data_IF_654526119208
#
_entry.id   IF_654526119208
#
_cell.length_a   1.000
_cell.length_b   1.000
_cell.length_c   1.000
_cell.angle_alpha   90.00
_cell.angle_beta   90.00
_cell.angle_gamma   90.00
#
_symmetry.space_group_name_H-M   'P 1'
#
loop_
_entity.id
_entity.type
_entity.pdbx_description
1 polymer ?
#
# COMPACT_ATOMS: atom_id res chain seq x y z
N UNK A 1 -17.67 -15.97 23.57
CA UNK A 1 -16.78 -15.59 22.82
C UNK A 1 -16.40 -14.87 24.33
N UNK A 2 -14.54 -15.01 24.60
CA UNK A 2 -13.63 -14.38 25.94
C UNK A 2 -13.49 -13.13 25.42
N UNK A 3 -13.64 -12.42 26.53
CA UNK A 3 -13.19 -10.53 26.30
C UNK A 3 -12.19 -10.41 25.95
N UNK A 4 -11.22 -10.95 25.70
CA UNK A 4 -9.71 -10.96 24.78
C UNK A 4 -9.69 -11.03 23.79
N UNK A 5 -10.88 -11.98 23.05
CA UNK A 5 -10.64 -11.97 21.19
C UNK A 5 -11.69 -10.91 20.64
N UNK A 6 -12.40 -10.09 21.44
CA UNK A 6 -13.42 -8.61 20.68
C UNK A 6 -13.10 -7.46 21.44
N UNK A 7 -12.97 -6.61 20.32
CA UNK A 7 -12.64 -4.99 20.97
C UNK A 7 -13.82 -4.15 20.04
N UNK A 8 -14.21 -2.69 20.74
CA UNK A 8 -15.08 -1.75 19.87
C UNK A 8 -13.94 -1.10 19.43
N UNK A 9 -14.59 -0.86 18.44
CA UNK A 9 -13.78 0.06 17.18
C UNK A 9 -14.27 1.52 17.03
N UNK A 10 -15.69 1.06 17.19
CA UNK A 10 -16.82 2.12 16.78
C UNK A 10 -18.22 2.04 18.07
N UNK A 11 -18.33 2.53 18.97
CA UNK A 11 -19.24 2.74 20.19
C UNK A 11 -20.51 2.32 19.14
N UNK A 12 -20.85 1.01 20.14
CA UNK A 12 -22.29 0.15 19.89
C UNK A 12 -22.18 -0.45 18.71
N UNK A 13 -21.91 0.10 17.45
CA UNK A 13 -22.14 -0.23 16.57
C UNK A 13 -20.99 -0.93 15.35
N UNK A 14 -19.57 -1.00 15.73
CA UNK A 14 -18.39 -1.76 14.76
C UNK A 14 -17.69 -2.37 15.71
N UNK A 15 -17.32 -3.75 15.73
CA UNK A 15 -16.31 -4.55 16.91
C UNK A 15 -15.25 -5.32 15.74
N UNK A 16 -13.88 -5.14 16.29
CA UNK A 16 -13.13 -5.92 15.33
C UNK A 16 -13.30 -7.60 16.44
N UNK A 17 -13.11 -8.83 15.62
CA UNK A 17 -12.71 -9.91 16.75
C UNK A 17 -11.98 -11.04 15.86
N UNK A 18 -11.33 -11.74 16.66
CA UNK A 18 -10.47 -13.23 16.40
C UNK A 18 -11.44 -14.29 16.62
N UNK A 19 -11.79 -15.30 15.89
CA UNK A 19 -12.70 -15.91 15.95
C UNK A 19 -12.30 -17.21 15.39
N UNK A 20 -12.17 -18.75 15.97
CA UNK A 20 -11.68 -19.66 15.77
C UNK A 20 -12.61 -20.86 14.37
N UNK A 21 -13.97 -20.50 14.45
CA UNK A 21 -15.14 -20.89 13.56
C UNK A 21 -15.80 -19.74 12.87
N UNK A 22 -16.11 -19.90 11.44
CA UNK A 22 -17.28 -19.35 11.00
C UNK A 22 -18.38 -18.97 11.97
N UNK A 23 -18.36 -17.83 12.13
CA UNK A 23 -20.10 -17.57 13.36
C UNK A 23 -21.15 -17.45 12.41
N UNK A 24 -22.57 -17.30 13.16
CA UNK A 24 -23.69 -17.42 12.09
C UNK A 24 -24.17 -16.21 12.49
N UNK A 25 -24.64 -15.39 11.79
CA UNK A 25 -25.52 -14.17 11.90
C UNK A 25 -26.63 -14.58 12.88
N UNK A 26 -26.96 -13.15 13.85
CA UNK A 26 -27.75 -13.32 14.59
C UNK A 26 -28.72 -12.27 14.42
N UNK A 27 -30.26 -12.01 14.91
CA UNK A 27 -30.91 -10.82 15.35
C UNK A 27 -29.90 -9.78 15.65
N UNK A 28 -29.54 -9.55 16.66
CA UNK A 28 -28.28 -8.67 17.11
C UNK A 28 -27.16 -8.11 16.35
N UNK A 29 -26.69 -9.24 16.03
CA UNK A 29 -24.73 -9.10 14.71
C UNK A 29 -24.88 -9.62 13.56
N UNK A 30 -24.54 -8.70 12.83
CA UNK A 30 -24.05 -9.26 11.43
C UNK A 30 -22.29 -9.65 11.62
N UNK A 31 -22.10 -10.62 11.44
CA UNK A 31 -20.48 -10.83 11.03
C UNK A 31 -20.06 -11.05 9.79
N UNK A 32 -18.68 -10.32 9.43
CA UNK A 32 -18.35 -10.39 8.19
C UNK A 32 -17.32 -10.71 8.12
N UNK A 33 -16.20 -11.10 7.70
CA UNK A 33 -14.64 -11.38 7.39
C UNK A 33 -14.30 -11.37 5.52
N UNK A 34 -13.08 -10.90 5.70
CA UNK A 34 -12.32 -10.31 4.56
C UNK A 34 -11.36 -10.94 4.20
N UNK A 35 -10.76 -12.07 5.24
CA UNK A 35 -9.35 -12.97 4.81
C UNK A 35 -8.99 -13.86 4.14
N UNK A 36 -10.00 -14.12 2.96
CA UNK A 36 -9.96 -14.37 1.84
C UNK A 36 -10.37 -13.91 0.50
N UNK A 37 -10.78 -12.25 1.12
CA UNK A 37 -11.08 -11.58 0.06
C UNK A 37 -9.86 -10.73 -0.24
N UNK A 38 -9.17 -10.07 0.26
CA UNK A 38 -8.13 -9.37 0.56
C UNK A 38 -7.16 -10.03 0.79
N UNK A 39 -6.05 -11.11 -0.45
CA UNK A 39 -5.20 -11.72 -0.15
C UNK A 39 -4.08 -10.89 -0.90
N UNK A 40 -2.57 -10.34 0.42
CA UNK A 40 -1.75 -9.78 0.19
C UNK A 40 -1.30 -10.78 -1.04
N UNK A 41 -0.14 -10.29 -2.08
CA UNK A 41 0.61 -10.92 -3.02
C UNK A 41 1.94 -10.68 -2.48
N UNK A 42 2.86 -12.04 -1.77
CA UNK A 42 3.96 -11.64 -0.91
C UNK A 42 4.76 -11.97 -2.56
N UNK A 43 6.26 -10.93 -2.18
CA UNK A 43 7.68 -11.70 -2.80
C UNK A 43 8.41 -12.68 -2.25
N UNK A 44 8.29 -12.45 -0.82
CA UNK A 44 9.01 -13.20 -0.54
C UNK A 44 7.94 -13.76 1.16
N UNK A 45 8.65 -13.44 2.18
CA UNK A 45 8.10 -14.25 3.75
C UNK A 45 7.38 -12.72 4.28
N UNK A 46 6.96 -11.52 3.01
CA UNK A 46 6.19 -10.24 3.89
C UNK A 46 4.83 -10.81 3.76
N UNK A 47 3.93 -10.22 3.92
CA UNK A 47 2.44 -10.93 4.29
C UNK A 47 1.55 -9.12 4.08
N UNK A 48 1.92 -7.86 4.32
CA UNK A 48 1.47 -7.21 4.63
C UNK A 48 2.26 -5.60 4.67
N UNK A 49 1.37 -4.73 5.02
CA UNK A 49 0.22 -4.21 5.15
C UNK A 49 -0.34 -4.45 3.35
N UNK A 50 -1.94 -4.56 3.72
CA UNK A 50 -2.46 -4.57 2.28
C UNK A 50 -2.42 -3.03 1.61
N UNK A 51 -2.45 -2.59 0.41
CA UNK A 51 -2.24 -1.97 -0.19
C UNK A 51 -3.39 -0.97 -0.31
N UNK A 52 -3.15 0.33 -0.65
CA UNK A 52 -4.68 1.42 -0.99
C UNK A 52 -5.55 1.13 -1.75
N UNK A 53 -5.81 -0.05 -2.58
CA UNK A 53 -6.86 -0.21 -3.34
C UNK A 53 -7.92 -1.47 -2.48
N UNK A 54 -6.76 -1.95 -1.86
CA UNK A 54 -7.81 -2.92 -0.70
C UNK A 54 -8.06 -2.55 0.57
N UNK A 55 -7.82 -0.94 0.83
CA UNK A 55 -7.81 -0.19 1.92
C UNK A 55 -9.52 0.16 1.74
N UNK A 56 -9.12 1.02 0.72
CA UNK A 56 -10.45 1.84 -0.19
C UNK A 56 -11.65 0.60 -0.20
N UNK A 57 -10.91 -0.33 -0.84
CA UNK A 57 -12.79 -1.34 -1.00
C UNK A 57 -12.97 -1.68 -0.08
N UNK A 58 -11.94 -1.97 1.36
CA UNK A 58 -12.38 -2.33 2.86
C UNK A 58 -13.69 -1.31 3.26
N UNK A 59 -12.85 0.36 3.11
CA UNK A 59 -13.76 1.34 3.98
C UNK A 59 -15.10 1.33 2.90
N UNK A 60 -15.18 1.24 1.91
CA UNK A 60 -16.45 1.33 0.89
C UNK A 60 -17.43 0.33 1.46
N UNK A 61 -16.83 -0.90 1.87
CA UNK A 61 -17.50 -2.19 2.35
C UNK A 61 -18.61 -2.01 3.67
N UNK A 62 -17.48 -1.26 4.52
CA UNK A 62 -17.61 -1.32 5.86
C UNK A 62 -19.12 -0.28 6.07
N UNK A 63 -18.89 1.08 5.37
CA UNK A 63 -19.31 2.27 4.96
C UNK A 63 -20.88 1.77 4.42
N UNK A 64 -20.80 0.86 3.29
CA UNK A 64 -22.23 0.36 2.49
C UNK A 64 -22.94 -0.49 3.78
N UNK A 65 -22.34 -1.34 4.79
CA UNK A 65 -23.07 -2.31 5.86
C UNK A 65 -23.45 -0.71 7.11
N UNK A 66 -22.44 0.00 7.06
CA UNK A 66 -23.34 0.71 8.57
C UNK A 66 -24.55 1.66 7.63
N UNK A 67 -24.22 2.04 6.72
CA UNK A 67 -25.52 2.45 5.61
C UNK A 67 -26.97 1.81 5.50
N UNK A 68 -26.66 0.46 5.67
CA UNK A 68 -27.82 -0.47 5.07
C UNK A 68 -28.75 -0.76 6.19
N UNK A 69 -29.79 -0.09 5.86
CA UNK A 69 -31.34 -0.45 6.61
C UNK A 69 -31.60 -1.40 7.37
N UNK A 70 -31.44 -2.76 6.75
CA UNK A 70 -31.40 -3.98 7.23
C UNK A 70 -30.49 -4.53 8.30
N UNK A 71 -29.35 -3.55 8.23
CA UNK A 71 -28.43 -4.00 9.34
C UNK A 71 -28.20 -2.39 10.73
N UNK A 72 -29.33 -1.56 10.41
CA UNK A 72 -29.41 -0.58 11.45
C UNK A 72 -29.08 -0.82 12.31
N UNK A 73 -30.18 -2.17 13.07
CA UNK A 73 -30.30 -2.35 14.66
C UNK A 73 -29.55 -3.50 15.18
N UNK A 74 -28.32 -3.86 13.83
CA UNK A 74 -27.71 -5.12 14.67
C UNK A 74 -25.85 -4.42 14.37
N UNK A 75 -25.47 -4.82 15.28
CA UNK A 75 -23.99 -4.52 15.41
C UNK A 75 -23.07 -5.65 14.39
N UNK A 76 -22.00 -4.71 13.98
CA UNK A 76 -22.04 -5.77 12.68
C UNK A 76 -19.93 -5.80 13.61
N UNK A 77 -20.21 -7.03 13.08
CA UNK A 77 -18.63 -7.66 13.78
C UNK A 77 -17.80 -7.79 12.32
N UNK A 78 -16.51 -7.16 12.16
CA UNK A 78 -15.75 -7.36 11.71
C UNK A 78 -14.79 -8.53 12.64
N UNK A 79 -14.62 -10.35 11.53
CA UNK A 79 -14.10 -11.06 12.28
C UNK A 79 -12.80 -11.29 11.43
N UNK A 80 -11.89 -12.04 11.91
CA UNK A 80 -10.61 -12.65 11.52
C UNK A 80 -10.32 -13.91 11.72
N UNK A 81 -9.87 -14.74 11.00
CA UNK A 81 -9.28 -16.33 11.93
C UNK A 81 -8.26 -15.60 12.77
N UNK A 82 -7.62 -17.44 13.32
CA UNK A 82 -6.67 -17.56 14.13
C UNK A 82 -4.95 -17.53 13.55
N UNK A 83 -5.49 -16.85 12.35
CA UNK A 83 -3.82 -16.84 11.29
C UNK A 83 -3.61 -15.51 11.79
N UNK A 84 -1.99 -15.82 12.53
CA UNK A 84 -1.63 -14.35 12.34
C UNK A 84 -1.18 -13.13 11.82
N UNK A 85 -1.18 -13.76 10.65
CA UNK A 85 -0.91 -13.09 9.07
C UNK A 85 -2.21 -12.13 8.86
N UNK A 86 -3.29 -13.03 8.97
CA UNK A 86 -4.57 -12.67 8.58
C UNK A 86 -5.29 -11.47 9.68
N UNK A 87 -4.93 -12.14 11.25
CA UNK A 87 -5.15 -11.19 11.77
C UNK A 87 -4.76 -9.78 12.22
N UNK A 88 -3.57 -9.60 11.73
CA UNK A 88 -2.52 -8.86 11.52
C UNK A 88 -2.98 -7.51 10.55
N UNK A 89 -3.80 -8.53 9.15
CA UNK A 89 -4.45 -6.91 7.92
C UNK A 89 -5.56 -6.84 8.21
N UNK A 90 -6.12 -7.63 8.78
CA UNK A 90 -7.58 -7.22 9.16
C UNK A 90 -7.56 -6.78 9.75
N UNK A 91 -6.65 -6.13 10.91
CA UNK A 91 -6.42 -5.26 12.12
C UNK A 91 -5.99 -3.99 11.38
N UNK A 92 -5.03 -4.05 10.61
CA UNK A 92 -4.96 -2.80 9.88
C UNK A 92 -5.64 -2.35 9.16
N UNK A 93 -6.56 -2.97 8.25
CA UNK A 93 -7.94 -2.37 7.73
C UNK A 93 -8.98 -1.69 8.07
N UNK A 94 -9.92 -2.27 9.55
CA UNK A 94 -10.74 -1.78 10.44
C UNK A 94 -9.78 -0.68 11.31
N UNK A 95 -8.36 -0.36 11.54
CA UNK A 95 -8.25 0.44 12.54
C UNK A 95 -7.74 2.23 11.18
N UNK A 96 -7.35 1.49 10.07
CA UNK A 96 -7.10 2.60 9.02
C UNK A 96 -8.59 3.05 8.63
N UNK A 97 -9.42 1.98 8.36
CA UNK A 97 -10.83 2.51 8.25
C UNK A 97 -11.01 3.60 9.33
N UNK A 98 -10.80 3.45 10.57
CA UNK A 98 -11.56 4.02 11.86
C UNK A 98 -10.74 5.42 11.65
N UNK A 99 -9.90 5.42 11.08
CA UNK A 99 -8.58 6.98 11.27
C UNK A 99 -9.31 7.45 9.76
N UNK A 100 -9.61 6.93 8.81
CA UNK A 100 -10.40 7.87 7.21
C UNK A 100 -11.22 7.91 7.28
N UNK A 101 -12.33 7.03 7.83
CA UNK A 101 -13.58 7.52 7.34
C UNK A 101 -14.54 7.93 9.11
N UNK A 102 -13.98 7.90 9.81
CA UNK A 102 -14.20 8.68 11.64
C UNK A 102 -13.49 9.12 12.02
N UNK A 103 -11.93 9.63 11.78
CA UNK A 103 -10.87 10.83 11.91
C UNK A 103 -10.36 10.12 13.41
N UNK A 104 -10.58 9.29 13.62
CA UNK A 104 -9.65 8.77 15.26
C UNK A 104 -8.49 8.88 15.23
N UNK A 105 -8.14 9.19 16.51
CA UNK A 105 -6.27 9.49 16.22
C UNK A 105 -5.27 7.71 16.36
N UNK A 106 -4.33 7.58 15.73
CA UNK A 106 -3.68 6.62 16.09
C UNK A 106 -4.13 6.00 17.97
N UNK A 107 -3.55 6.63 18.60
CA UNK A 107 -4.22 5.83 19.94
C UNK A 107 -5.39 5.66 20.35
N UNK A 108 -6.52 6.26 20.03
CA UNK A 108 -7.53 5.60 19.89
C UNK A 108 -8.07 4.34 19.19
N UNK A 109 -7.14 4.04 18.23
CA UNK A 109 -7.76 2.69 17.53
C UNK A 109 -6.76 1.95 17.83
N UNK A 110 -5.43 2.33 18.41
CA UNK A 110 -4.08 1.06 18.54
C UNK A 110 -4.48 0.86 20.17
N UNK A 111 -5.43 1.36 20.42
CA UNK A 111 -5.67 0.97 21.95
C UNK A 111 -7.05 -0.33 22.50
N UNK A 112 -7.92 -0.20 21.75
CA UNK A 112 -8.66 -1.25 21.81
C UNK A 112 -8.19 -2.55 20.92
N UNK A 113 -7.41 -2.09 20.16
CA UNK A 113 -6.53 -3.23 19.07
C UNK A 113 -5.75 -3.80 19.87
N UNK A 114 -4.51 -3.06 20.50
CA UNK A 114 -3.69 -3.78 21.63
C UNK A 114 -4.02 -4.56 22.96
N UNK A 115 -5.62 -4.51 23.09
CA UNK A 115 -6.08 -5.57 24.76
C UNK A 115 -6.60 -6.53 23.92
N UNK A 116 -6.04 -7.34 22.63
CA UNK A 116 -6.66 -8.51 21.90
C UNK A 116 -5.37 -9.36 22.24
N UNK A 117 -5.77 -10.72 22.37
CA UNK A 117 -4.74 -11.70 22.30
C UNK A 117 -5.22 -13.16 21.28
N UNK A 118 -3.79 -13.27 21.14
CA UNK A 118 -2.13 -13.21 21.49
C UNK A 118 -2.22 -11.65 20.58
N UNK A 119 -1.11 -11.44 20.88
CA UNK A 119 -0.78 -10.02 20.20
C UNK A 119 -0.77 -9.67 18.59
N UNK A 120 -0.65 -9.20 17.79
CA UNK A 120 -0.55 -8.86 16.32
C UNK A 120 1.27 -9.45 15.56
N UNK A 121 0.97 -10.12 14.55
CA UNK A 121 2.50 -10.05 14.10
C UNK A 121 2.98 -8.49 13.84
N UNK A 122 4.17 -8.68 13.79
CA UNK A 122 4.46 -7.29 12.49
C UNK A 122 4.86 -7.68 11.65
N UNK A 123 5.09 -6.46 10.85
CA UNK A 123 4.87 -6.49 9.35
C UNK A 123 6.35 -6.62 8.89
N UNK A 124 7.04 -7.38 8.11
CA UNK A 124 8.28 -7.34 7.57
C UNK A 124 8.57 -7.01 6.02
N UNK A 125 9.98 -6.91 6.06
CA UNK A 125 10.07 -6.12 4.28
C UNK A 125 10.18 -7.69 3.59
N UNK A 126 10.28 -7.41 2.49
CA UNK A 126 10.43 -8.37 1.20
C UNK A 126 12.09 -9.10 1.38
N UNK A 127 12.93 -8.44 1.63
CA UNK A 127 14.30 -8.87 1.66
C UNK A 127 14.20 -10.88 2.28
N UNK A 128 15.09 -11.39 1.87
CA UNK A 128 15.60 -12.75 1.70
C UNK A 128 16.17 -13.02 3.28
N UNK A 129 16.16 -13.79 4.04
CA UNK A 129 16.58 -13.80 5.64
C UNK A 129 15.56 -13.25 6.61
N UNK A 130 15.86 -13.21 7.75
CA UNK A 130 15.33 -12.30 8.95
C UNK A 130 15.24 -11.66 9.01
N UNK A 131 14.16 -10.52 9.12
CA UNK A 131 13.03 -9.03 9.44
C UNK A 131 14.55 -8.16 10.32
N UNK A 132 15.25 -7.72 10.22
CA UNK A 132 16.27 -6.68 10.86
C UNK A 132 15.41 -5.22 10.97
N UNK A 133 14.22 -4.76 10.28
CA UNK A 133 13.49 -3.86 11.22
C UNK A 133 11.93 -3.83 11.32
N UNK A 134 11.05 -4.59 11.87
CA UNK A 134 9.68 -4.92 12.13
C UNK A 134 9.01 -3.72 12.28
N UNK A 135 7.86 -3.75 11.19
CA UNK A 135 6.84 -2.56 11.47
C UNK A 135 5.92 -2.95 12.40
N UNK A 136 5.44 -2.52 13.60
CA UNK A 136 3.71 -2.65 13.66
C UNK A 136 2.78 -2.22 13.62
N UNK A 137 1.20 -2.45 13.94
CA UNK A 137 0.35 -1.71 13.49
C UNK A 137 0.26 -0.05 13.69
N UNK A 138 1.01 0.17 15.04
CA UNK A 138 1.22 1.71 15.05
C UNK A 138 2.05 2.44 14.11
N UNK A 139 2.74 1.72 14.02
CA UNK A 139 3.80 2.53 12.36
C UNK A 139 2.83 2.76 11.49
N UNK A 140 1.95 1.93 11.34
CA UNK A 140 0.86 1.87 9.54
C UNK A 140 -0.05 2.89 9.91
N UNK A 141 -0.95 2.77 11.13
CA UNK A 141 -1.50 3.86 11.39
C UNK A 141 -1.25 5.14 11.77
N UNK A 142 -0.27 5.22 12.09
CA UNK A 142 0.43 6.54 11.98
C UNK A 142 1.40 7.27 10.71
N UNK A 143 1.23 6.14 9.81
CA UNK A 143 1.40 6.45 8.53
C UNK A 143 0.07 7.04 7.59
N UNK A 144 -0.80 6.48 7.94
CA UNK A 144 -1.30 7.14 7.14
C UNK A 144 -2.39 8.02 7.53
N UNK A 145 -2.35 7.96 9.10
CA UNK A 145 -2.66 9.86 9.81
C UNK A 145 -1.64 10.56 9.44
N UNK A 146 -0.78 10.46 8.91
CA UNK A 146 0.00 11.41 8.58
C UNK A 146 0.27 11.37 7.36
N UNK A 147 -0.32 10.97 6.55
CA UNK A 147 -0.82 10.74 5.15
C UNK A 147 -1.79 11.85 4.52
N UNK A 148 -2.89 11.42 5.64
CA UNK A 148 -3.85 12.25 5.86
C UNK A 148 -3.87 13.88 6.19
N UNK A 149 -3.14 14.04 6.98
CA UNK A 149 -2.69 15.44 7.28
C UNK A 149 -2.30 16.18 6.53
N UNK A 150 -1.31 15.49 5.62
CA UNK A 150 -0.13 16.37 4.63
C UNK A 150 -0.76 16.21 2.77
N UNK A 151 -2.12 15.49 3.45
CA UNK A 151 -2.83 15.31 1.70
C UNK A 151 -2.28 14.47 0.65
N UNK A 152 -1.64 13.56 1.01
CA UNK A 152 -0.97 12.49 0.34
C UNK A 152 -1.87 11.01 0.04
N UNK A 153 -2.92 11.21 0.74
CA UNK A 153 -4.27 10.60 0.89
C UNK A 153 -5.23 11.21 1.09
N UNK A 154 -6.10 10.83 -0.18
CA UNK A 154 -7.45 11.56 -0.06
C UNK A 154 -8.52 10.39 -0.97
N UNK A 155 -9.61 9.59 -0.08
CA UNK A 155 -9.95 8.78 -0.78
C UNK A 155 -11.47 9.01 -1.29
N UNK A 156 -11.66 10.43 -1.94
CA UNK A 156 -12.53 11.20 -2.40
C UNK A 156 -12.55 11.43 -3.72
N UNK A 157 -11.05 11.20 -4.23
CA UNK A 157 -10.02 11.34 -5.45
C UNK A 157 -9.69 10.20 -5.86
N UNK A 158 -9.80 9.08 -5.11
CA UNK A 158 -8.61 8.11 -5.08
C UNK A 158 -9.57 7.32 -6.31
N UNK A 159 -8.72 7.35 -7.42
CA UNK A 159 -8.97 6.05 -8.71
C UNK A 159 -8.59 4.93 -8.33
N UNK A 160 -9.78 4.35 -7.61
CA UNK A 160 -8.94 2.28 -7.37
C UNK A 160 -9.03 1.73 -9.04
N UNK A 161 -9.46 2.08 -9.78
CA UNK A 161 -9.59 1.09 -10.88
C UNK A 161 -8.33 1.88 -12.27
N UNK A 162 -7.84 2.60 -11.35
CA UNK A 162 -6.39 3.60 -12.12
C UNK A 162 -5.17 2.78 -11.47
N UNK A 163 -5.29 2.66 -9.51
CA UNK A 163 -4.69 2.19 -9.50
C UNK A 163 -4.15 0.81 -9.64
N UNK A 164 -5.20 -0.08 -9.35
CA UNK A 164 -5.03 -1.82 -10.13
C UNK A 164 -4.93 -2.10 -11.25
N UNK A 165 -4.96 -0.80 -12.08
CA UNK A 165 -4.67 -0.89 -14.10
C UNK A 165 -3.20 -0.93 -13.58
N UNK A 166 -2.71 -0.14 -12.68
CA UNK A 166 -0.88 0.47 -13.50
C UNK A 166 -0.14 -0.20 -12.08
N UNK A 167 -0.41 -1.14 -11.08
CA UNK A 167 -0.09 -1.49 -10.56
C UNK A 167 0.42 -3.00 -10.84
N UNK A 168 0.03 -3.28 -12.01
CA UNK A 168 0.22 -4.45 -12.41
C UNK A 168 1.39 -4.49 -13.58
N UNK A 169 2.27 -5.40 -13.98
CA UNK A 169 3.77 -5.81 -14.79
C UNK A 169 3.33 -5.16 -16.47
N UNK A 170 1.86 -6.06 -16.56
CA UNK A 170 1.43 -5.79 -17.96
C UNK A 170 1.21 -3.63 -18.26
N UNK A 171 0.79 -3.66 -17.56
CA UNK A 171 0.39 -1.47 -17.32
C UNK A 171 1.35 -1.07 -17.11
N UNK A 172 2.94 -1.03 -16.61
CA UNK A 172 3.98 -0.51 -16.30
C UNK A 172 4.27 -0.64 -14.41
N UNK A 173 3.98 -1.24 -13.68
CA UNK A 173 4.18 -1.18 -12.60
C UNK A 173 4.70 -0.45 -12.02
N UNK A 174 3.83 0.80 -11.61
CA UNK A 174 3.93 1.96 -11.08
C UNK A 174 2.84 2.44 -9.76
N UNK A 175 3.06 3.09 -9.21
CA UNK A 175 1.93 3.57 -7.96
C UNK A 175 2.84 5.19 -7.85
N UNK A 176 2.05 6.09 -7.49
CA UNK A 176 2.17 6.88 -6.82
C UNK A 176 2.48 7.05 -5.44
N UNK A 177 3.37 7.69 -4.70
CA UNK A 177 3.39 7.31 -3.63
C UNK A 177 3.16 8.58 -2.95
N UNK A 178 3.33 9.56 -3.57
CA UNK A 178 2.77 11.28 -3.16
C UNK A 178 2.19 11.95 -4.59
N UNK A 179 0.95 11.91 -4.37
CA UNK A 179 0.24 12.36 -6.07
C UNK A 179 0.72 13.69 -6.11
N UNK A 180 0.92 13.65 -7.66
CA UNK A 180 1.85 14.89 -8.70
C UNK A 180 3.14 15.34 -8.13
N UNK A 181 3.73 14.55 -7.13
CA UNK A 181 5.24 14.29 -6.60
C UNK A 181 5.78 13.28 -6.73
N UNK A 182 5.57 12.13 -6.33
CA UNK A 182 6.71 11.30 -6.22
C UNK A 182 5.71 9.72 -7.20
N UNK A 183 6.52 9.33 -8.20
CA UNK A 183 5.86 8.20 -8.58
C UNK A 183 6.81 7.62 -8.83
N UNK A 184 6.77 5.78 -8.30
CA UNK A 184 7.55 4.52 -8.20
C UNK A 184 7.30 3.93 -9.55
N UNK A 185 8.06 3.41 -10.29
CA UNK A 185 7.71 2.69 -11.64
C UNK A 185 8.96 1.57 -11.11
N UNK A 186 8.77 0.51 -12.01
CA UNK A 186 9.55 -1.05 -12.48
C UNK A 186 10.76 0.02 -13.78
N UNK A 187 12.03 -0.37 -13.53
CA UNK A 187 12.76 0.72 -14.62
C UNK A 187 12.91 -0.61 -15.90
N UNK A 188 13.06 0.67 -16.94
CA UNK A 188 12.53 -0.33 -18.10
C UNK A 188 13.93 -0.21 -18.92
N UNK A 189 13.58 -1.46 -19.92
CA UNK A 189 14.71 -2.12 -21.00
C UNK A 189 14.66 -1.16 -22.42
N UNK A 190 15.93 -1.43 -22.55
CA UNK A 190 15.92 -0.75 -24.10
C UNK A 190 14.80 -0.97 -25.17
N UNK A 191 13.88 -2.26 -25.11
CA UNK A 191 12.75 -2.28 -25.73
C UNK A 191 11.70 -2.55 -25.22
N UNK A 192 10.55 -3.03 -25.80
CA UNK A 192 9.66 -3.76 -25.00
C UNK A 192 9.89 -5.26 -25.77
N UNK A 193 9.07 -5.88 -25.13
CA UNK A 193 9.53 -7.74 -25.03
C UNK A 193 8.87 -8.35 -24.29
N UNK A 194 8.12 -9.44 -24.39
CA UNK A 194 7.67 -10.63 -23.78
C UNK A 194 9.20 -11.42 -23.72
N UNK A 195 9.18 -11.14 -21.67
CA UNK A 195 10.33 -12.74 -21.68
C UNK A 195 9.48 -12.97 -20.38
N UNK A 196 9.75 -14.24 -20.37
CA UNK A 196 9.72 -15.75 -19.79
C UNK A 196 7.75 -15.63 -19.88
N UNK A 197 7.11 -15.21 -20.19
CA UNK A 197 5.73 -14.42 -20.13
C UNK A 197 5.09 -13.29 -19.22
N UNK A 198 6.14 -12.33 -19.18
CA UNK A 198 5.61 -11.14 -18.90
C UNK A 198 6.54 -10.54 -19.86
N UNK A 199 5.67 -9.31 -19.62
CA UNK A 199 6.08 -7.89 -20.52
C UNK A 199 7.12 -7.22 -19.82
N UNK A 200 8.23 -6.99 -20.64
CA UNK A 200 9.27 -5.33 -20.20
C UNK A 200 8.95 -4.40 -21.12
N UNK A 201 9.02 -3.09 -20.12
CA UNK A 201 8.40 -2.25 -21.18
C UNK A 201 9.87 -1.11 -21.54
N UNK A 202 9.73 -0.63 -22.66
CA UNK A 202 9.99 0.10 -23.08
C UNK A 202 10.09 1.98 -22.09
N UNK A 203 11.00 2.89 -22.32
CA UNK A 203 10.54 4.25 -21.72
C UNK A 203 9.26 4.57 -22.46
N UNK A 204 9.44 4.26 -23.85
CA UNK A 204 7.96 4.82 -24.47
C UNK A 204 6.45 4.51 -24.16
N UNK A 205 6.52 3.75 -23.19
CA UNK A 205 4.94 3.13 -22.92
C UNK A 205 4.59 3.55 -21.79
N UNK A 206 5.71 4.53 -21.22
CA UNK A 206 5.23 5.50 -19.92
C UNK A 206 4.93 6.89 -20.73
N UNK A 207 5.63 7.65 -21.78
CA UNK A 207 5.19 8.88 -22.30
C UNK A 207 3.88 9.59 -22.10
N UNK A 208 2.73 9.08 -22.74
CA UNK A 208 1.68 9.41 -22.74
C UNK A 208 1.22 9.51 -21.17
N UNK A 209 1.07 8.66 -20.31
CA UNK A 209 0.77 8.66 -18.68
C UNK A 209 1.89 9.98 -18.03
N UNK A 210 2.96 9.87 -18.12
CA UNK A 210 3.87 10.68 -17.41
C UNK A 210 3.73 12.57 -18.00
N UNK A 211 3.34 12.39 -19.84
CA UNK A 211 2.81 13.71 -19.72
C UNK A 211 1.63 14.17 -19.54
N UNK A 212 0.68 13.24 -19.42
CA UNK A 212 -0.29 13.44 -19.03
C UNK A 212 -1.05 13.92 -17.33
N UNK A 213 0.53 13.37 -16.71
CA UNK A 213 -0.01 13.99 -14.88
C UNK A 213 1.77 14.89 -14.57
N UNK A 214 1.90 15.52 -15.31
CA UNK A 214 2.99 16.41 -15.21
C UNK A 214 4.13 15.70 -14.60
N UNK A 215 4.50 14.45 -15.49
CA UNK A 215 5.78 14.15 -15.08
C UNK A 215 6.77 14.78 -15.83
N UNK A 216 7.46 15.24 -15.46
CA UNK A 216 8.41 16.00 -15.46
C UNK A 216 10.31 15.59 -15.56
N UNK A 217 10.46 15.09 -14.58
CA UNK A 217 11.66 14.23 -14.25
C UNK A 217 11.82 12.79 -14.17
N UNK A 218 12.40 12.27 -14.73
CA UNK A 218 13.08 10.53 -14.06
C UNK A 218 14.24 10.63 -13.98
N UNK A 219 14.32 9.97 -12.87
CA UNK A 219 15.43 9.43 -12.01
C UNK A 219 15.73 7.71 -12.13
N UNK A 220 17.02 7.75 -12.52
CA UNK A 220 17.24 6.16 -12.43
C UNK A 220 17.99 6.15 -11.12
N UNK A 221 18.60 4.66 -10.50
CA UNK A 221 18.79 4.88 -9.03
C UNK A 221 19.91 3.35 -9.58
N UNK A 222 19.64 2.41 -10.62
CA UNK A 222 19.81 0.55 -11.27
C UNK A 222 20.89 1.56 -12.53
N UNK A 223 22.04 0.00 -12.74
CA UNK A 223 22.21 0.30 -13.79
C UNK A 223 21.73 0.37 -15.05
N UNK A 224 22.77 1.09 -16.44
CA UNK A 224 21.69 1.41 -17.45
C UNK A 224 21.24 0.22 -18.38
N UNK A 225 19.81 0.28 -18.43
CA UNK A 225 19.24 -0.56 -18.93
C UNK A 225 18.62 0.04 -20.35
N UNK A 226 18.63 1.17 -20.52
CA UNK A 226 18.10 1.58 -21.53
C UNK A 226 19.02 2.95 -21.31
N UNK A 227 18.65 3.51 -22.78
CA UNK A 227 19.33 5.19 -23.33
C UNK A 227 18.40 6.12 -22.75
N UNK A 228 19.03 7.10 -21.75
CA UNK A 228 18.63 7.94 -21.12
C UNK A 228 18.58 8.89 -22.30
N UNK A 229 18.56 9.43 -23.34
CA UNK A 229 17.81 9.97 -24.52
C UNK A 229 16.91 9.98 -24.96
N UNK A 230 16.29 8.36 -24.53
CA UNK A 230 14.62 8.20 -25.03
C UNK A 230 13.90 9.06 -24.57
N UNK A 231 14.33 9.06 -22.73
CA UNK A 231 13.46 10.25 -22.12
C UNK A 231 13.29 11.62 -22.57
N UNK A 232 14.85 11.85 -22.80
CA UNK A 232 15.19 13.80 -23.31
C UNK A 232 15.43 13.93 -24.34
N UNK A 233 14.43 13.06 -25.43
CA UNK A 233 14.59 13.35 -27.00
C UNK A 233 12.81 13.35 -26.67
N UNK A 234 12.18 12.96 -25.98
CA UNK A 234 10.56 12.68 -25.68
C UNK A 234 10.25 14.40 -24.46
N UNK A 235 11.06 15.09 -24.25
CA UNK A 235 10.72 16.26 -23.73
C UNK A 235 10.98 15.86 -21.96
N UNK A 236 11.42 15.18 -21.17
CA UNK A 236 11.59 14.90 -20.00
C UNK A 236 13.31 15.11 -19.61
N UNK A 237 13.13 15.76 -18.42
CA UNK A 237 14.94 15.93 -17.84
C UNK A 237 14.99 14.26 -17.04
N UNK A 238 16.32 13.96 -17.72
CA UNK A 238 16.92 12.48 -17.07
C UNK A 238 17.78 12.81 -15.96
N UNK A 239 17.83 11.77 -14.77
CA UNK A 239 18.50 12.09 -13.81
C UNK A 239 19.39 10.65 -13.36
N UNK A 240 20.88 11.01 -13.40
CA UNK A 240 21.33 9.13 -13.25
C UNK A 240 21.53 9.35 -11.90
N UNK A 241 21.30 8.56 -10.73
CA UNK A 241 21.73 8.60 -9.58
C UNK A 241 22.10 7.27 -9.12
N UNK A 242 23.12 6.48 -9.84
CA UNK A 242 23.51 5.44 -9.50
C UNK A 242 23.81 4.87 -7.86
N UNK A 243 23.62 3.84 -7.28
CA UNK A 243 24.06 3.28 -6.63
C UNK A 243 23.98 2.02 -6.48
N UNK A 244 24.32 0.86 -5.83
CA UNK A 244 24.36 -0.68 -5.64
C UNK A 244 23.54 -1.18 -5.07
N UNK A 245 23.02 -2.09 -5.92
CA UNK A 245 21.35 -2.78 -5.93
C UNK A 245 21.57 -3.94 -4.49
N UNK A 246 20.33 -3.23 -3.53
CA UNK A 246 20.41 -3.55 -1.69
C UNK A 246 21.52 -3.29 -0.61
N UNK A 247 22.21 -1.89 -1.32
CA UNK A 247 22.53 -0.95 -0.74
C UNK A 247 22.16 0.07 -0.49
N UNK A 248 22.92 1.38 0.50
CA UNK A 248 22.24 2.60 0.65
C UNK A 248 23.02 3.36 0.04
N UNK A 249 22.40 4.64 -0.66
CA UNK A 249 22.67 5.28 -1.23
C UNK A 249 23.57 6.42 -0.51
N UNK A 250 25.01 6.81 -0.99
CA UNK A 250 25.73 7.62 -0.02
C UNK A 250 24.94 9.41 -0.20
N UNK A 251 25.63 9.96 1.08
CA UNK A 251 25.26 11.63 1.59
C UNK A 251 25.06 12.00 0.33
N UNK A 252 26.19 11.89 -0.66
CA UNK A 252 26.15 13.16 -1.47
C UNK A 252 24.84 12.97 -2.45
N UNK A 253 24.25 11.28 -3.01
CA UNK A 253 23.49 11.20 -3.84
C UNK A 253 22.11 11.32 -3.00
N UNK A 254 21.85 11.23 -1.78
CA UNK A 254 21.32 11.28 -0.96
C UNK A 254 21.00 12.78 -1.58
N UNK A 255 21.68 13.83 -1.13
CA UNK A 255 21.33 15.39 -1.22
C UNK A 255 21.12 15.89 -2.54
N UNK A 256 21.48 14.98 -3.99
CA UNK A 256 21.19 15.45 -4.69
C UNK A 256 19.97 14.92 -5.47
N UNK A 257 19.56 14.37 -4.49
CA UNK A 257 18.05 13.68 -4.98
C UNK A 257 17.07 14.86 -4.56
N UNK A 258 17.79 14.68 -2.96
CA UNK A 258 16.69 16.14 -2.54
C UNK A 258 16.34 17.68 -3.38
N UNK A 259 17.78 17.93 -3.24
CA UNK A 259 17.88 19.20 -4.73
C UNK A 259 17.10 18.78 -5.78
N UNK A 260 17.12 17.66 -6.61
CA UNK A 260 16.34 17.41 -7.57
C UNK A 260 14.91 17.51 -7.39
N UNK A 261 14.00 16.86 -6.47
CA UNK A 261 13.27 16.76 -6.06
C UNK A 261 12.22 18.15 -5.79
N UNK A 262 13.02 18.98 -4.99
CA UNK A 262 12.59 20.24 -4.32
C UNK A 262 12.96 21.47 -5.46
N UNK A 263 13.73 21.09 -6.83
CA UNK A 263 13.58 22.27 -7.84
C UNK A 263 13.22 21.97 -9.35
N UNK A 264 12.56 20.59 -9.14
CA UNK A 264 11.73 20.16 -10.25
C UNK A 264 10.45 20.72 -10.39
N UNK A 265 10.33 21.50 -11.83
CA UNK A 265 9.13 21.92 -12.19
C UNK A 265 7.64 21.48 -11.52
N UNK A 266 7.69 19.78 -12.08
CA UNK A 266 6.37 18.64 -11.79
C UNK A 266 6.41 17.54 -11.27
N UNK A 267 6.49 16.51 -10.99
CA UNK A 267 6.20 15.13 -10.71
C UNK A 267 7.70 14.72 -11.24
N UNK A 268 8.27 13.60 -10.05
CA UNK A 268 9.46 12.99 -10.24
C UNK A 268 9.09 11.25 -10.48
N UNK A 269 9.62 10.80 -11.66
CA UNK A 269 9.27 9.67 -12.34
C UNK A 269 10.46 8.80 -11.62
N UNK A 270 11.11 7.76 -10.45
CA UNK A 270 12.26 7.33 -9.77
C UNK A 270 11.88 5.60 -10.14
N UNK A 271 12.53 5.39 -10.72
CA UNK A 271 13.04 3.72 -10.95
C UNK A 271 13.87 3.39 -10.27
N UNK A 272 14.27 1.89 -9.77
CA UNK A 272 15.60 0.83 -9.67
C UNK A 272 14.95 -0.13 -10.58
N UNK A 273 15.90 -1.77 -10.05
CA UNK A 273 15.57 -2.84 -10.83
C UNK A 273 13.97 -3.17 -10.17
N UNK A 274 13.11 -3.12 -11.03
CA UNK A 274 11.58 -3.42 -10.40
C UNK A 274 11.59 -4.95 -9.80
N UNK A 275 12.88 -6.13 -9.76
CA UNK A 275 12.90 -7.54 -9.58
C UNK A 275 13.41 -7.54 -8.10
N UNK A 276 12.11 -7.22 -7.09
CA UNK A 276 13.06 -7.84 -5.54
C UNK A 276 12.73 -9.50 -5.53
N UNK A 277 13.17 -10.37 -6.70
CA UNK A 277 12.93 -11.58 -6.67
C UNK A 277 14.24 -12.19 -5.75
N UNK A 278 14.12 -12.50 -4.50
CA UNK A 278 15.25 -13.38 -4.36
C UNK A 278 14.60 -14.80 -4.71
N UNK A 279 16.08 -14.96 -5.55
CA UNK A 279 16.39 -16.40 -6.26
C UNK A 279 16.13 -17.33 -5.18
N UNK A 280 14.84 -18.19 -5.71
CA UNK A 280 14.42 -19.48 -5.18
C UNK A 280 15.79 -20.36 -4.73
#
# INVERSE_FOLDING_TARGET
>A
MADHDVCTILDERLYFATLRSKPRNTTSCHYFCVDDEFIYENFYADFGPLNLAMLYRYCNKVNKKLKSSSLAKKRLIHYTSYDGRKRANSAYLIGCYAIICHRKTVDEVTRPLGSLAPPFLTFRDASCGPPTYPLNLYHCFSAIYKALLHGFLDFSKFSVEEYEHFEKVENGDFNWIVPGKFLAFAGPHDRSRIENGYPLHAPDSYFSYFKAHNVTTVVRLNKRMYEARKFTDAGFEHRDLFFPDGSNPSENILRRFLTIAETADGALAVHCKGNTHCPQ
#
